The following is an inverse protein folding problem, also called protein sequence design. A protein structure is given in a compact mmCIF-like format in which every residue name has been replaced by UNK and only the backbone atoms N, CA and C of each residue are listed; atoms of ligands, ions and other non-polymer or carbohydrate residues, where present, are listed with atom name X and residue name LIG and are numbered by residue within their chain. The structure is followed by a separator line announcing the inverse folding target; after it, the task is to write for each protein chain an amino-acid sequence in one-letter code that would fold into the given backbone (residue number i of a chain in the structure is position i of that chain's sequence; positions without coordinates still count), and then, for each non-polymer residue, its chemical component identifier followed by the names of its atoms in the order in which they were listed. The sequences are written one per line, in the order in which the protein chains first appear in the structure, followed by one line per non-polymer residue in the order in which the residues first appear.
data_IF_755515882236
#
_entry.id   IF_755515882236
#
_cell.length_a   1.000
_cell.length_b   1.000
_cell.length_c   1.000
_cell.angle_alpha   90.00
_cell.angle_beta   90.00
_cell.angle_gamma   90.00
#
_symmetry.space_group_name_H-M   'P 1'
#
loop_
_entity.id
_entity.type
_entity.pdbx_description
1 polymer ?
#
# COMPACT_ATOMS: atom_id res chain seq x y z
N UNK A 1 66.24 -47.37 -26.11
CA UNK A 1 65.71 -46.85 -24.91
C UNK A 1 64.79 -45.75 -24.77
N UNK A 2 63.72 -46.32 -25.06
CA UNK A 2 62.52 -45.34 -24.90
C UNK A 2 61.76 -44.98 -23.74
N UNK A 3 61.52 -43.37 -23.30
CA UNK A 3 61.07 -42.67 -22.14
C UNK A 3 59.92 -42.85 -22.76
N UNK A 4 58.44 -42.89 -22.14
CA UNK A 4 57.55 -42.59 -21.76
C UNK A 4 56.86 -41.47 -21.41
N UNK A 5 56.53 -40.51 -22.39
CA UNK A 5 55.92 -39.48 -21.57
C UNK A 5 54.42 -39.98 -21.18
N UNK A 6 54.40 -39.05 -19.70
CA UNK A 6 53.47 -39.44 -18.99
C UNK A 6 52.48 -38.03 -19.09
N UNK A 7 51.42 -38.13 -19.76
CA UNK A 7 50.57 -36.90 -19.84
C UNK A 7 49.81 -36.77 -18.62
N UNK A 8 49.92 -35.69 -17.96
CA UNK A 8 48.87 -35.15 -17.36
C UNK A 8 47.92 -34.80 -17.44
N UNK A 9 46.53 -35.72 -17.34
CA UNK A 9 45.41 -34.88 -17.62
C UNK A 9 44.85 -34.26 -16.45
N UNK A 10 44.74 -32.71 -16.56
CA UNK A 10 44.18 -31.66 -15.10
C UNK A 10 42.70 -32.14 -15.58
N UNK A 11 41.36 -32.34 -14.20
CA UNK A 11 40.35 -32.03 -14.86
C UNK A 11 40.16 -30.65 -14.55
N UNK A 12 39.60 -30.11 -15.68
CA UNK A 12 38.98 -28.77 -15.37
C UNK A 12 37.33 -28.79 -14.79
N UNK A 13 37.49 -28.83 -12.97
CA UNK A 13 35.91 -28.52 -12.60
C UNK A 13 35.40 -27.09 -13.04
N UNK A 14 34.77 -27.62 -13.78
CA UNK A 14 33.89 -26.30 -13.74
C UNK A 14 32.91 -25.93 -12.41
N UNK A 15 33.42 -24.96 -11.72
CA UNK A 15 32.05 -24.41 -11.03
C UNK A 15 31.04 -23.64 -11.37
N UNK A 16 30.21 -24.18 -11.55
CA UNK A 16 28.44 -23.58 -11.82
C UNK A 16 27.95 -22.62 -10.31
N UNK A 17 28.35 -21.45 -10.89
CA UNK A 17 27.65 -20.41 -10.08
C UNK A 17 26.68 -20.08 -9.91
N UNK A 18 25.47 -20.85 -9.40
CA UNK A 18 24.13 -20.38 -9.87
C UNK A 18 23.89 -19.23 -9.35
N UNK A 19 23.94 -18.22 -10.26
CA UNK A 19 23.32 -17.10 -9.43
C UNK A 19 21.95 -17.18 -9.13
N UNK A 20 21.07 -17.00 -8.09
CA UNK A 20 20.11 -16.54 -7.70
C UNK A 20 19.57 -14.94 -8.24
N UNK A 21 18.81 -15.22 -9.10
CA UNK A 21 18.41 -13.80 -9.86
C UNK A 21 17.41 -13.40 -8.64
N UNK A 22 17.35 -12.56 -7.70
CA UNK A 22 15.77 -12.39 -7.33
C UNK A 22 15.35 -11.40 -8.28
N UNK A 23 14.39 -11.64 -8.85
CA UNK A 23 13.43 -10.77 -9.69
C UNK A 23 12.73 -9.82 -8.60
N UNK A 24 13.13 -8.54 -8.92
CA UNK A 24 12.37 -7.49 -7.95
C UNK A 24 10.88 -7.87 -8.62
N UNK A 25 10.34 -7.70 -7.23
CA UNK A 25 8.54 -7.96 -7.39
C UNK A 25 8.22 -6.25 -7.89
N UNK A 26 7.24 -6.33 -8.99
CA UNK A 26 6.91 -4.92 -10.29
C UNK A 26 6.05 -4.18 -8.86
N UNK A 27 6.82 -3.33 -8.21
CA UNK A 27 6.17 -2.52 -7.46
C UNK A 27 5.16 -1.55 -8.29
N UNK A 28 3.53 -1.91 -8.58
CA UNK A 28 3.00 -1.38 -8.98
C UNK A 28 2.70 0.20 -8.35
N UNK A 29 3.60 0.86 -9.12
CA UNK A 29 2.71 2.25 -9.46
C UNK A 29 1.86 3.17 -9.77
N UNK A 30 1.02 3.17 -8.43
CA UNK A 30 -0.41 3.65 -9.24
C UNK A 30 0.01 5.34 -9.13
N UNK A 31 0.44 5.57 -10.42
CA UNK A 31 0.24 6.75 -10.65
C UNK A 31 -1.06 7.55 -10.41
N UNK A 32 -1.03 8.47 -9.40
CA UNK A 32 -2.40 9.18 -9.01
C UNK A 32 -1.87 10.50 -10.52
N UNK A 33 -3.21 9.78 -11.43
CA UNK A 33 -3.70 10.50 -12.50
C UNK A 33 -4.40 12.15 -12.05
N UNK A 34 -3.50 13.14 -12.73
CA UNK A 34 -4.35 14.29 -12.22
C UNK A 34 -6.13 14.02 -12.44
N UNK A 35 -6.24 14.45 -11.59
CA UNK A 35 -8.08 14.38 -11.60
C UNK A 35 -8.39 15.47 -12.46
N UNK A 36 -9.26 15.27 -13.44
CA UNK A 36 -10.11 16.07 -14.35
C UNK A 36 -10.78 17.30 -13.58
N UNK A 37 -10.53 18.58 -13.35
CA UNK A 37 -11.65 19.40 -13.02
C UNK A 37 -13.18 19.35 -13.82
N UNK A 38 -14.06 18.73 -12.55
CA UNK A 38 -15.02 18.18 -12.87
C UNK A 38 -15.66 16.57 -12.46
N UNK A 39 -15.09 16.01 -11.21
CA UNK A 39 -14.97 14.73 -11.06
C UNK A 39 -15.47 15.60 -9.53
N UNK A 40 -17.13 14.79 -8.80
CA UNK A 40 -17.61 15.26 -7.85
C UNK A 40 -16.05 14.83 -6.57
N UNK A 41 -16.52 15.89 -5.80
CA UNK A 41 -15.52 15.83 -4.74
C UNK A 41 -16.32 15.70 -3.53
N UNK A 42 -14.84 14.80 -2.98
CA UNK A 42 -15.34 13.82 -2.23
C UNK A 42 -16.10 14.38 -1.06
N UNK A 43 -17.37 14.47 -0.63
CA UNK A 43 -17.08 15.50 0.57
C UNK A 43 -17.12 14.52 1.70
N UNK A 44 -16.11 14.91 2.79
CA UNK A 44 -16.02 13.85 3.84
C UNK A 44 -17.30 13.87 4.68
N UNK A 45 -17.60 12.03 4.50
CA UNK A 45 -18.77 12.18 5.58
C UNK A 45 -19.13 12.58 6.83
N UNK A 46 -19.70 12.92 7.60
CA UNK A 46 -19.37 13.21 8.76
C UNK A 46 -19.33 12.08 10.12
N UNK A 47 -17.71 12.58 10.82
CA UNK A 47 -17.22 11.44 11.50
C UNK A 47 -18.61 10.42 12.25
N UNK A 48 -19.19 10.43 12.43
CA UNK A 48 -20.28 9.79 12.79
C UNK A 48 -21.43 8.72 11.84
N UNK A 49 -21.41 8.73 10.62
CA UNK A 49 -21.82 8.19 10.10
C UNK A 49 -20.97 6.97 9.65
N UNK A 50 -21.47 5.86 10.45
CA UNK A 50 -21.46 4.66 10.35
C UNK A 50 -22.14 3.88 9.26
N UNK A 51 -21.45 3.41 7.90
CA UNK A 51 -21.61 3.00 6.90
C UNK A 51 -21.99 1.70 6.88
N UNK A 52 -23.02 0.63 6.70
CA UNK A 52 -23.71 -0.61 6.91
C UNK A 52 -23.34 -1.37 5.60
N UNK A 53 -22.51 -2.51 4.76
CA UNK A 53 -22.99 -2.91 3.70
C UNK A 53 -22.37 -4.97 4.09
N UNK A 54 -23.25 -5.15 2.88
CA UNK A 54 -23.33 -6.70 2.90
C UNK A 54 -21.93 -7.35 2.23
N UNK A 55 -21.00 -6.17 1.36
CA UNK A 55 -20.52 -6.96 0.40
C UNK A 55 -18.87 -6.01 1.13
N UNK A 56 -17.57 -7.06 1.41
CA UNK A 56 -16.69 -7.12 1.92
C UNK A 56 -15.61 -5.72 1.22
N UNK A 57 -14.95 -5.15 1.32
CA UNK A 57 -14.07 -3.84 1.09
C UNK A 57 -12.57 -5.17 0.11
N UNK A 58 -12.60 -4.20 -0.40
CA UNK A 58 -11.50 -4.93 -1.20
C UNK A 58 -9.88 -4.70 -0.43
N UNK A 59 -9.05 -5.80 -0.74
CA UNK A 59 -7.84 -5.47 -0.46
C UNK A 59 -7.57 -3.97 -0.24
N UNK A 60 -6.59 -3.44 0.78
CA UNK A 60 -6.13 -2.02 0.30
C UNK A 60 -5.06 -2.03 -0.30
N UNK A 61 -5.11 -0.68 -0.60
CA UNK A 61 -3.99 -0.39 -1.60
C UNK A 61 -3.05 -0.03 -1.48
N UNK A 62 -1.81 -0.71 -1.59
CA UNK A 62 0.12 0.12 -1.28
C UNK A 62 0.06 1.00 -1.44
N UNK A 63 0.31 2.29 -0.97
CA UNK A 63 0.29 3.16 -1.36
C UNK A 63 1.77 3.60 -1.44
N UNK A 64 2.24 4.31 -2.23
CA UNK A 64 3.82 5.12 -2.06
C UNK A 64 3.79 6.53 -1.80
N UNK A 65 4.24 6.67 -0.29
CA UNK A 65 3.79 7.95 0.38
C UNK A 65 5.00 8.99 -0.02
N UNK A 66 4.32 9.89 -0.68
CA UNK A 66 5.12 11.17 -1.31
C UNK A 66 6.05 11.45 0.14
N UNK A 67 6.68 13.01 -0.60
CA UNK A 67 7.82 13.23 0.48
C UNK A 67 6.82 14.48 0.94
N UNK A 68 6.65 14.56 2.21
CA UNK A 68 5.81 15.71 3.15
C UNK A 68 6.01 16.93 2.61
N UNK A 69 5.10 17.94 2.27
CA UNK A 69 5.04 18.93 1.65
C UNK A 69 5.95 20.21 2.44
N UNK A 70 5.38 19.56 4.02
CA UNK A 70 5.74 20.53 5.14
C UNK A 70 6.71 20.02 5.96
N UNK A 71 7.24 20.34 6.93
CA UNK A 71 7.70 20.24 8.11
C UNK A 71 6.66 19.49 9.46
N UNK A 72 6.98 18.22 10.38
CA UNK A 72 5.79 17.59 10.61
C UNK A 72 4.52 17.00 10.15
N UNK A 73 4.15 17.01 9.43
CA UNK A 73 3.06 16.02 8.68
C UNK A 73 3.05 14.67 8.97
N UNK A 74 1.95 14.39 8.87
CA UNK A 74 1.28 13.24 9.18
C UNK A 74 0.50 12.60 8.18
N UNK A 75 0.86 11.54 7.53
CA UNK A 75 0.53 10.90 6.32
C UNK A 75 -0.80 10.40 6.85
N UNK A 76 -1.99 10.40 6.26
CA UNK A 76 -3.17 10.15 6.47
C UNK A 76 -3.54 8.65 5.87
N UNK A 77 -2.91 7.55 5.53
CA UNK A 77 -3.31 6.33 4.53
C UNK A 77 -4.85 6.28 4.30
N UNK A 78 -4.71 5.68 2.73
CA UNK A 78 -5.85 5.92 2.11
C UNK A 78 -6.65 4.91 2.46
N UNK A 79 -8.21 4.09 2.57
CA UNK A 79 -9.23 3.60 2.56
C UNK A 79 -10.18 3.56 1.65
N UNK A 80 -10.23 2.30 1.43
CA UNK A 80 -11.90 2.06 1.32
C UNK A 80 -12.99 3.11 1.37
N UNK A 81 -13.72 3.63 1.03
CA UNK A 81 -15.18 4.41 0.80
C UNK A 81 -16.11 3.14 0.59
N UNK A 82 -17.41 4.44 0.63
CA UNK A 82 -18.50 3.78 0.27
C UNK A 82 -19.10 4.84 -0.44
N UNK A 83 -19.40 4.41 -1.60
CA UNK A 83 -20.15 5.79 -2.95
C UNK A 83 -20.87 5.00 -4.26
N UNK A 84 -21.86 5.61 -3.59
CA UNK A 84 -22.82 4.74 -4.92
C UNK A 84 -22.95 3.78 -4.89
N UNK A 85 -23.18 3.24 -3.96
CA UNK A 85 -23.70 1.52 -3.73
C UNK A 85 -22.51 0.55 -4.28
N UNK A 86 -20.95 1.35 -4.51
CA UNK A 86 -19.73 0.86 -4.25
C UNK A 86 -18.70 1.51 -3.63
N UNK A 87 -17.27 0.19 -3.69
CA UNK A 87 -16.32 0.40 -2.70
C UNK A 87 -15.55 1.70 -3.68
N UNK A 88 -15.38 2.79 -3.05
CA UNK A 88 -14.46 3.73 -4.01
C UNK A 88 -13.13 3.63 -2.94
N UNK A 89 -11.72 3.88 -3.82
CA UNK A 89 -11.01 4.25 -3.31
C UNK A 89 -10.49 5.56 -2.92
N UNK A 90 -10.29 6.20 -1.55
CA UNK A 90 -9.87 7.64 -0.93
C UNK A 90 -8.41 7.20 -1.21
N UNK A 91 -7.81 8.06 -1.83
CA UNK A 91 -6.29 8.16 -1.89
C UNK A 91 -4.98 8.79 -0.08
N UNK A 92 -4.31 8.14 -0.12
CA UNK A 92 -3.61 9.05 1.19
C UNK A 92 -3.42 10.61 1.02
N UNK A 93 -3.23 11.23 2.18
CA UNK A 93 -2.82 12.75 2.48
C UNK A 93 -1.94 12.72 3.44
N UNK A 94 -1.64 14.35 2.83
CA UNK A 94 -0.76 14.74 4.07
C UNK A 94 -1.73 15.70 5.15
N UNK A 95 -1.60 15.39 6.47
CA UNK A 95 -2.37 16.54 7.22
C UNK A 95 -1.69 17.38 8.36
N UNK A 96 -1.46 18.37 8.71
CA UNK A 96 -1.15 19.04 9.69
C UNK A 96 -1.46 18.23 11.24
N UNK A 97 -0.19 18.10 11.85
CA UNK A 97 -0.64 17.47 13.05
C UNK A 97 -1.55 18.51 14.32
N UNK A 98 -2.16 18.27 14.86
CA UNK A 98 -3.12 18.41 15.90
C UNK A 98 -2.56 18.29 17.27
N UNK A 99 -1.50 19.31 18.06
CA UNK A 99 -1.58 19.41 19.27
C UNK A 99 -2.57 18.09 20.63
N UNK A 100 -2.26 17.65 21.44
CA UNK A 100 -2.95 17.15 21.86
C UNK A 100 -3.77 15.73 21.13
N UNK A 101 -3.85 15.57 20.08
CA UNK A 101 -4.59 14.67 19.23
C UNK A 101 -4.01 13.51 18.48
N UNK A 102 -4.29 12.41 18.16
CA UNK A 102 -3.90 11.60 17.09
C UNK A 102 -5.12 11.13 16.58
N UNK A 103 -4.23 10.88 15.23
CA UNK A 103 -5.62 10.33 14.21
C UNK A 103 -5.84 8.19 14.22
N UNK A 104 -6.90 8.21 14.34
CA UNK A 104 -7.42 7.46 14.32
C UNK A 104 -7.64 7.16 12.88
N UNK A 105 -7.20 5.48 12.26
CA UNK A 105 -7.64 5.54 10.42
C UNK A 105 -9.16 4.93 10.52
N UNK A 106 -9.28 5.28 9.33
CA UNK A 106 -10.52 4.46 8.86
C UNK A 106 -10.41 2.80 8.62
N UNK A 107 -11.11 2.38 9.34
CA UNK A 107 -11.15 1.15 9.50
C UNK A 107 -12.77 0.25 8.90
N UNK A 108 -12.53 -0.97 7.85
CA UNK A 108 -13.98 -2.13 7.98
C UNK A 108 -14.05 -2.59 8.65
N UNK A 109 -14.93 -2.97 9.33
CA UNK A 109 -15.04 -4.44 10.59
C UNK A 109 -16.32 -5.46 10.25
N UNK A 110 -16.46 -6.58 10.13
CA UNK A 110 -17.09 -7.78 10.07
C UNK A 110 -17.80 -7.81 11.63
N UNK A 111 -19.39 -7.57 11.33
CA UNK A 111 -20.25 -7.70 12.68
C UNK A 111 -21.31 -8.16 11.91
N UNK A 112 -21.76 -9.24 12.65
CA UNK A 112 -22.69 -10.35 12.39
C UNK A 112 -22.83 -10.66 10.82
N UNK A 113 -21.94 -10.74 9.77
CA UNK A 113 -22.04 -10.88 8.84
C UNK A 113 -22.14 -9.53 7.95
N UNK A 114 -21.93 -8.21 8.21
CA UNK A 114 -22.02 -7.00 7.41
C UNK A 114 -20.84 -6.23 8.09
N UNK A 115 -20.66 -5.34 6.70
CA UNK A 115 -19.55 -4.58 6.97
C UNK A 115 -19.76 -3.56 7.39
N UNK A 116 -19.01 -2.82 8.52
CA UNK A 116 -19.20 -1.46 9.25
C UNK A 116 -17.54 -0.67 8.89
N UNK A 117 -18.18 0.61 8.10
CA UNK A 117 -17.05 1.78 8.10
C UNK A 117 -17.16 2.63 9.16
N UNK A 118 -15.82 2.47 9.80
CA UNK A 118 -15.85 3.32 11.19
C UNK A 118 -15.26 4.50 10.34
N UNK A 119 -15.13 5.41 10.85
CA UNK A 119 -14.38 7.15 9.67
C UNK A 119 -13.37 6.65 10.96
N UNK A 120 -12.32 7.41 10.05
CA UNK A 120 -11.05 8.21 10.77
C UNK A 120 -10.99 9.09 11.53
N UNK A 121 -10.84 9.48 12.50
CA UNK A 121 -10.66 11.08 12.87
C UNK A 121 -9.65 11.42 14.11
N UNK A 122 -9.32 12.80 14.70
CA UNK A 122 -8.77 13.13 15.15
C UNK A 122 -9.31 12.83 17.16
N UNK A 123 -8.54 11.95 17.36
CA UNK A 123 -9.06 11.81 18.77
C UNK A 123 -7.93 12.56 20.02
N UNK A 124 -8.56 12.64 20.87
CA UNK A 124 -7.65 13.29 22.26
C UNK A 124 -6.41 12.40 22.59
N UNK A 125 -5.47 12.21 22.68
CA UNK A 125 -3.97 11.82 23.19
C UNK A 125 -3.83 11.87 24.23
#
# INVERSE_FOLDING_TARGET
MLHPRLLIVAPLTAVLLSACVVAPYPQRVVYSQPVPAGQPQYQPVPVDSTVVVDVAPPAPYVEVVPVAPFVGGIWIGGYWGWNGGRHAWVPGRWEHPRPGYQWRPHAWVNQGGRWHLHAGGWVRG
#
